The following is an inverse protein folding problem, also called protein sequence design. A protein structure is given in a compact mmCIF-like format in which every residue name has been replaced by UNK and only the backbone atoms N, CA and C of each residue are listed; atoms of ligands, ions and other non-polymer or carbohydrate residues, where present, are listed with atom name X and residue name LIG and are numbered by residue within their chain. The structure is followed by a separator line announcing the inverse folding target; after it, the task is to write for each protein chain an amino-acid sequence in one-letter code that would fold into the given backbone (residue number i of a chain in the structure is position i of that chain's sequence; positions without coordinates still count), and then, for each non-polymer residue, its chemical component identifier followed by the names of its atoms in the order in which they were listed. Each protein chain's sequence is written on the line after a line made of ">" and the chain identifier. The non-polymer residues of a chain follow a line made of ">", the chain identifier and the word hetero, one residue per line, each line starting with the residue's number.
data_IF_527823019445
#
_entry.id   IF_527823019445
#
_cell.length_a   1.000
_cell.length_b   1.000
_cell.length_c   1.000
_cell.angle_alpha   90.00
_cell.angle_beta   90.00
_cell.angle_gamma   90.00
#
_symmetry.space_group_name_H-M   'P 1'
#
loop_
_entity.id
_entity.type
_entity.pdbx_description
1 polymer ?
#
# COMPACT_ATOMS: atom_id res chain seq x y z
N UNK A 1 0.13 -24.34 7.29
CA UNK A 1 0.22 -23.46 6.27
C UNK A 1 0.19 -21.65 5.96
N UNK A 2 -1.24 -21.08 6.77
CA UNK A 2 -0.89 -19.93 6.79
C UNK A 2 0.00 -19.25 8.69
N UNK A 3 -0.15 -20.07 9.00
CA UNK A 3 1.11 -19.80 10.32
C UNK A 3 2.35 -19.08 9.62
N UNK A 4 2.79 -19.45 8.56
CA UNK A 4 4.44 -19.66 7.81
C UNK A 4 4.04 -18.24 7.54
N UNK A 5 5.34 -17.31 8.21
CA UNK A 5 5.29 -16.21 8.60
C UNK A 5 6.07 -15.78 6.69
N UNK A 6 6.86 -16.71 6.35
CA UNK A 6 7.37 -16.41 5.17
C UNK A 6 6.60 -16.45 3.97
N UNK A 7 5.45 -17.15 4.14
CA UNK A 7 4.61 -17.92 2.61
C UNK A 7 3.78 -16.09 2.77
N UNK A 8 3.95 -15.15 3.71
CA UNK A 8 3.12 -14.18 3.67
C UNK A 8 3.83 -13.00 3.11
N UNK A 9 5.60 -13.09 3.33
CA UNK A 9 6.47 -12.33 2.71
C UNK A 9 6.56 -12.69 1.37
N UNK A 10 6.36 -13.90 0.93
CA UNK A 10 6.61 -14.29 -0.54
C UNK A 10 5.29 -13.57 -1.05
N UNK A 11 4.20 -13.90 -0.99
CA UNK A 11 3.03 -13.52 -1.32
C UNK A 11 2.70 -12.26 -1.36
N UNK A 12 3.19 -11.47 -0.74
CA UNK A 12 3.37 -10.03 -0.52
C UNK A 12 4.56 -9.16 -1.87
N UNK A 13 5.61 -10.47 -2.00
CA UNK A 13 6.08 -9.63 -2.83
C UNK A 13 6.32 -10.17 -4.38
N UNK A 14 5.60 -11.07 -4.53
CA UNK A 14 4.52 -11.50 -5.50
C UNK A 14 3.63 -9.93 -6.07
N UNK A 15 2.70 -10.06 -5.30
CA UNK A 15 1.81 -8.99 -5.13
C UNK A 15 2.89 -7.66 -5.65
N UNK A 16 3.55 -7.21 -5.17
CA UNK A 16 4.42 -5.96 -5.40
C UNK A 16 5.17 -5.95 -7.14
N UNK A 17 5.02 -7.19 -7.12
CA UNK A 17 5.75 -7.43 -8.88
C UNK A 17 4.71 -7.62 -9.65
N UNK A 18 3.43 -7.67 -9.20
CA UNK A 18 2.09 -7.41 -10.21
C UNK A 18 1.71 -6.02 -10.52
N UNK A 19 1.90 -5.53 -9.24
CA UNK A 19 1.74 -3.80 -9.20
C UNK A 19 2.73 -3.44 -10.74
N UNK A 20 3.30 -3.94 -11.32
CA UNK A 20 4.47 -3.64 -12.36
C UNK A 20 3.88 -3.82 -13.24
N UNK A 21 3.13 -4.84 -13.41
CA UNK A 21 2.04 -5.31 -14.85
C UNK A 21 1.08 -4.13 -14.39
N UNK A 22 0.13 -3.76 -13.58
CA UNK A 22 -1.15 -3.37 -13.29
C UNK A 22 -0.92 -1.90 -12.92
N UNK A 23 -1.15 -0.85 -13.63
CA UNK A 23 -1.33 0.65 -13.34
C UNK A 23 -2.27 0.64 -12.09
N UNK A 24 -2.04 0.91 -11.01
CA UNK A 24 -3.47 1.02 -9.96
C UNK A 24 -3.54 1.49 -8.51
N UNK A 25 -1.93 1.51 -8.13
CA UNK A 25 -1.42 1.23 -6.51
C UNK A 25 -2.20 0.45 -5.96
N UNK A 26 -3.27 -0.53 -6.42
CA UNK A 26 -4.17 -1.16 -5.09
C UNK A 26 -3.00 -2.35 -4.75
N UNK A 27 -2.42 -3.21 -5.53
CA UNK A 27 -1.71 -4.45 -5.16
C UNK A 27 -0.06 -4.38 -4.17
N UNK A 28 -0.40 -2.67 -4.52
CA UNK A 28 1.17 -2.07 -3.23
C UNK A 28 0.45 -2.20 -2.21
N UNK A 29 -0.53 -1.98 -1.65
CA UNK A 29 -1.42 -1.59 -0.55
C UNK A 29 -1.75 -2.85 0.31
N UNK A 30 -1.63 -3.90 -0.62
CA UNK A 30 -2.05 -5.42 -0.32
C UNK A 30 -0.41 -6.03 -0.33
N UNK A 31 0.63 -5.87 -1.00
CA UNK A 31 1.73 -6.28 -0.80
C UNK A 31 2.26 -5.37 0.96
N UNK A 32 2.27 -4.43 1.33
CA UNK A 32 2.57 -3.97 2.33
C UNK A 32 1.76 -4.66 3.24
N UNK A 33 0.36 -4.93 3.61
CA UNK A 33 -0.31 -5.36 4.07
C UNK A 33 0.39 -6.78 4.93
N UNK A 34 0.62 -7.34 3.42
CA UNK A 34 1.15 -9.18 3.45
C UNK A 34 2.31 -8.99 4.07
N UNK A 35 3.43 -8.25 4.01
CA UNK A 35 4.99 -8.01 4.63
C UNK A 35 4.36 -8.10 5.63
N UNK A 36 3.55 -6.98 6.24
CA UNK A 36 3.39 -6.53 7.83
C UNK A 36 2.86 -8.03 8.28
N UNK A 37 1.58 -8.62 7.65
CA UNK A 37 1.39 -9.34 8.64
C UNK A 37 2.30 -10.70 8.64
N UNK A 38 3.08 -10.57 7.58
CA UNK A 38 4.33 -11.68 7.47
C UNK A 38 5.39 -11.46 8.78
N UNK A 39 5.60 -10.01 9.27
CA UNK A 39 6.50 -9.41 10.73
C UNK A 39 5.84 -10.05 11.15
N UNK A 40 4.47 -9.89 11.71
CA UNK A 40 3.66 -9.67 12.81
C UNK A 40 3.80 -11.30 13.24
N UNK A 41 3.64 -12.37 11.89
CA UNK A 41 3.36 -13.62 12.51
C UNK A 41 5.22 -14.25 12.94
N UNK A 42 6.01 -13.47 12.19
CA UNK A 42 7.46 -13.53 12.17
C UNK A 42 8.03 -13.85 13.78
N UNK A 43 7.48 -12.51 14.52
CA UNK A 43 7.97 -12.45 16.03
C UNK A 43 6.94 -12.90 17.15
N UNK A 44 6.26 -14.29 16.83
CA UNK A 44 5.43 -15.25 17.57
C UNK A 44 3.97 -14.66 17.45
N UNK A 45 3.35 -13.80 16.99
CA UNK A 45 1.81 -13.62 17.35
C UNK A 45 0.94 -14.75 16.27
N UNK A 46 0.92 -15.43 16.98
CA UNK A 46 0.05 -16.98 16.71
C UNK A 46 -1.45 -16.94 16.81
N UNK A 47 -2.19 -16.13 15.72
CA UNK A 47 -3.59 -15.88 16.24
C UNK A 47 -4.31 -17.16 15.21
N UNK A 48 -5.89 -16.81 15.38
CA UNK A 48 -6.32 -18.14 14.46
C UNK A 48 -6.87 -17.25 12.93
N UNK A 49 -7.03 -18.05 11.77
CA UNK A 49 -6.83 -18.12 10.13
C UNK A 49 -7.68 -17.04 10.68
N UNK A 50 -9.26 -16.54 10.51
CA UNK A 50 -10.13 -15.42 10.92
C UNK A 50 -9.42 -14.15 11.12
N UNK A 51 -8.73 -14.28 12.56
CA UNK A 51 -7.81 -12.93 12.68
C UNK A 51 -6.79 -12.99 12.05
N UNK A 52 -6.35 -13.44 11.61
CA UNK A 52 -4.51 -13.85 10.58
C UNK A 52 -5.37 -12.57 9.18
N UNK A 53 -6.52 -13.06 8.79
CA UNK A 53 -7.08 -12.05 7.32
C UNK A 53 -7.70 -11.07 7.79
N UNK A 54 -8.05 -10.73 9.20
CA UNK A 54 -8.84 -9.23 9.77
C UNK A 54 -7.43 -8.57 9.88
N UNK A 55 -6.47 -8.82 10.69
CA UNK A 55 -4.95 -7.98 10.57
C UNK A 55 -4.93 -7.72 9.29
N UNK A 56 -4.67 -8.80 8.29
CA UNK A 56 -4.29 -8.49 7.08
C UNK A 56 -4.97 -7.55 6.25
N UNK A 57 -6.32 -7.23 6.24
CA UNK A 57 -7.49 -6.39 5.43
C UNK A 57 -7.51 -5.40 6.22
N UNK A 58 -7.19 -5.17 7.44
CA UNK A 58 -6.73 -3.74 8.16
C UNK A 58 -5.06 -3.04 7.86
N UNK A 59 -4.62 -3.74 7.85
CA UNK A 59 -3.40 -3.24 7.41
C UNK A 59 -2.85 -3.11 6.26
N UNK A 60 -3.69 -3.88 4.95
CA UNK A 60 -3.94 -3.58 3.68
C UNK A 60 -4.68 -2.15 3.13
N UNK A 61 -5.72 -2.28 4.02
CA UNK A 61 -6.22 -1.15 4.17
C UNK A 61 -5.91 0.24 4.67
N UNK A 62 -5.22 0.77 5.60
CA UNK A 62 -4.39 0.95 5.75
C UNK A 62 -3.19 1.63 5.13
N UNK A 63 -2.64 0.80 4.62
CA UNK A 63 -1.19 0.80 3.60
C UNK A 63 -2.00 1.59 2.26
N UNK A 64 -3.08 1.02 1.90
CA UNK A 64 -3.86 1.84 0.85
C UNK A 64 -3.84 3.32 1.26
N UNK A 65 -4.89 3.53 2.10
CA UNK A 65 -4.89 4.97 2.57
C UNK A 65 -3.89 6.05 2.43
N UNK A 66 -2.64 5.39 3.07
CA UNK A 66 -1.43 6.41 3.72
C UNK A 66 -1.10 6.56 1.87
N UNK A 67 -0.87 5.54 1.02
CA UNK A 67 -0.44 5.42 -0.26
C UNK A 67 -1.26 6.37 -1.18
N UNK A 68 -2.37 6.33 -0.97
CA UNK A 68 -3.54 7.52 -1.64
C UNK A 68 -3.59 8.80 -1.13
N UNK A 69 -3.27 9.09 0.34
CA UNK A 69 -3.02 9.72 0.89
C UNK A 69 -1.47 10.95 0.28
N UNK A 70 -0.67 10.16 -0.02
CA UNK A 70 1.12 10.58 -0.13
C UNK A 70 0.77 10.64 -1.59
N UNK A 71 0.42 10.08 -2.41
CA UNK A 71 0.47 10.38 -3.78
C UNK A 71 0.00 11.42 -4.65
N UNK A 72 -1.35 11.62 -3.94
CA UNK A 72 -2.31 12.38 -4.62
C UNK A 72 -2.14 14.16 -4.41
N UNK A 73 -1.50 14.50 -3.57
CA UNK A 73 -0.87 15.60 -3.45
C UNK A 73 -0.08 16.59 -3.74
N UNK A 74 -0.43 16.55 -5.31
CA UNK A 74 0.76 17.29 -6.11
C UNK A 74 -0.44 18.34 -6.13
N UNK A 75 -0.36 19.80 -5.24
CA UNK A 75 -0.99 20.69 -5.27
C UNK A 75 -0.14 21.69 -6.02
N UNK A 76 0.41 21.23 -7.29
CA UNK A 76 1.90 21.87 -7.65
C UNK A 76 1.73 22.57 -8.62
N UNK A 77 0.56 23.04 -9.65
CA UNK A 77 0.40 23.41 -10.77
C UNK A 77 -0.85 24.54 -10.87
N UNK A 78 -0.99 25.39 -10.05
CA UNK A 78 -1.64 26.64 -10.50
C UNK A 78 -0.50 27.70 -10.54
N UNK A 79 0.67 28.10 -11.55
CA UNK A 79 1.90 28.98 -11.58
C UNK A 79 0.36 30.16 -12.09
N UNK A 80 -0.05 30.96 -11.61
CA UNK A 80 -0.99 32.20 -11.59
C UNK A 80 0.17 33.03 -12.12
N UNK A 81 0.28 33.08 -13.47
CA UNK A 81 1.07 34.17 -14.14
C UNK A 81 0.20 35.12 -14.22
N UNK A 82 0.13 35.92 -13.38
CA UNK A 82 0.10 37.44 -13.33
C UNK A 82 0.28 38.43 -14.16
N UNK A 83 0.75 37.90 -15.52
CA UNK A 83 1.47 38.79 -16.48
C UNK A 83 0.54 39.22 -17.39
N UNK A 84 -0.26 40.11 -16.87
CA UNK A 84 -1.19 40.81 -18.25
C UNK A 84 -0.16 41.51 -19.17
N UNK A 85 -0.51 41.37 -20.49
CA UNK A 85 0.23 41.53 -21.68
C UNK A 85 -0.33 43.08 -22.38
N UNK A 86 -0.98 43.65 -21.46
CA UNK A 86 -1.45 45.26 -21.66
C UNK A 86 -0.91 46.06 -21.15
N UNK A 87 0.15 46.08 -20.02
CA UNK A 87 0.86 47.60 -19.83
C UNK A 87 1.65 47.79 -21.02
N UNK A 88 0.74 48.09 -22.48
CA UNK A 88 0.93 48.89 -23.81
C UNK A 88 2.40 48.46 -23.95
#
# INVERSE_FOLDING_TARGET
>A
MWTIWWVWIAGGFALGVAEVLLPGFIFLGFAAGAVLTGVLLGIGLSVSLPLTLLIFALLSLAAWIALRATVGVQSGQVKLWDKDINDN
#
